data_IF_619506778164
#
_entry.id   IF_619506778164
#
_cell.length_a   1.000
_cell.length_b   1.000
_cell.length_c   1.000
_cell.angle_alpha   90.00
_cell.angle_beta   90.00
_cell.angle_gamma   90.00
#
_symmetry.space_group_name_H-M   'P 1'
#
loop_
_entity.id
_entity.type
_entity.pdbx_description
1 polymer ?
#
# COMPACT_ATOMS: atom_id res chain seq x y z
N UNK A 1 -16.81 -29.04 0.35
CA UNK A 1 -16.04 -28.13 -0.03
C UNK A 1 -16.94 -26.86 -1.15
N UNK A 2 -16.37 -26.08 0.04
CA UNK A 2 -17.11 -24.27 -0.34
C UNK A 2 -16.11 -23.64 -2.08
N UNK A 3 -16.64 -23.16 -2.75
CA UNK A 3 -15.98 -22.72 -3.75
C UNK A 3 -15.35 -21.55 -3.46
N UNK A 4 -13.43 -21.65 -3.51
CA UNK A 4 -13.07 -20.67 -3.08
C UNK A 4 -13.79 -19.28 -3.63
N UNK A 5 -14.08 -18.06 -2.71
CA UNK A 5 -14.13 -16.63 -3.45
C UNK A 5 -13.22 -15.38 -3.20
N UNK A 6 -13.01 -15.62 -5.24
CA UNK A 6 -11.82 -14.70 -5.17
C UNK A 6 -12.34 -12.61 -5.13
N UNK A 7 -11.43 -11.85 -4.49
CA UNK A 7 -11.34 -10.66 -4.62
C UNK A 7 -11.49 -9.96 -6.35
N UNK A 8 -12.50 -9.67 -6.51
CA UNK A 8 -11.99 -8.53 -7.96
C UNK A 8 -11.71 -7.10 -7.50
N UNK A 9 -10.84 -7.02 -9.04
CA UNK A 9 -10.10 -5.79 -9.01
C UNK A 9 -10.85 -4.50 -8.46
N UNK A 10 -12.57 -4.55 -8.38
CA UNK A 10 -13.43 -3.14 -8.37
C UNK A 10 -13.73 -3.40 -6.80
N UNK A 11 -13.11 -4.43 -6.17
CA UNK A 11 -13.28 -4.77 -4.72
C UNK A 11 -11.72 -4.20 -3.76
N UNK A 12 -10.84 -4.49 -4.81
CA UNK A 12 -9.56 -3.77 -4.39
C UNK A 12 -9.36 -2.21 -4.76
N UNK A 13 -9.35 -1.39 -3.86
CA UNK A 13 -9.32 0.15 -4.01
C UNK A 13 -8.39 1.21 -3.45
N UNK A 14 -8.01 2.09 -4.10
CA UNK A 14 -6.85 2.79 -2.91
C UNK A 14 -7.86 3.91 -3.27
N UNK A 15 -7.63 4.63 -2.14
CA UNK A 15 -8.38 6.19 -1.83
C UNK A 15 -7.81 7.10 -1.10
N UNK A 16 -7.61 8.39 -1.37
CA UNK A 16 -6.81 9.40 -1.06
C UNK A 16 -8.11 10.19 -0.19
N UNK A 17 -7.90 10.46 0.80
CA UNK A 17 -8.58 11.70 1.83
C UNK A 17 -8.67 13.09 0.74
N UNK A 18 -9.90 13.75 0.33
CA UNK A 18 -10.14 15.18 0.24
C UNK A 18 -9.64 16.55 0.54
N UNK A 19 -9.35 17.28 0.21
CA UNK A 19 -9.54 18.37 1.48
C UNK A 19 -10.49 18.71 2.58
N UNK A 20 -11.53 17.98 2.20
CA UNK A 20 -12.51 17.69 3.29
C UNK A 20 -12.24 16.17 4.17
N UNK A 21 -12.25 16.65 5.33
CA UNK A 21 -11.80 15.22 6.29
C UNK A 21 -12.71 14.17 6.24
N UNK A 22 -12.69 13.08 5.88
CA UNK A 22 -13.28 11.91 6.28
C UNK A 22 -14.38 11.65 4.89
N UNK A 23 -13.93 12.58 3.58
CA UNK A 23 -14.37 12.23 2.57
C UNK A 23 -12.94 11.46 1.71
N UNK A 24 -13.52 10.97 1.00
CA UNK A 24 -12.45 9.79 0.12
C UNK A 24 -12.54 10.03 -1.47
N UNK A 25 -11.81 10.25 -1.90
CA UNK A 25 -11.51 10.42 -3.28
C UNK A 25 -10.87 8.89 -4.20
N UNK A 26 -11.32 8.07 -5.63
CA UNK A 26 -10.79 7.03 -5.57
C UNK A 26 -9.66 7.72 -6.41
N UNK A 27 -8.89 7.40 -7.30
CA UNK A 27 -7.80 7.27 -7.80
C UNK A 27 -8.33 7.33 -9.20
N UNK A 28 -8.80 7.98 -10.48
CA UNK A 28 -9.18 7.71 -11.46
C UNK A 28 -8.01 7.09 -12.39
N UNK A 29 -9.01 5.82 -12.98
CA UNK A 29 -7.47 5.68 -14.38
C UNK A 29 -6.77 4.69 -14.09
N UNK A 30 -6.62 4.17 -12.65
CA UNK A 30 -5.99 2.81 -12.09
C UNK A 30 -6.42 1.41 -12.89
N UNK A 31 -5.08 0.90 -13.20
CA UNK A 31 -5.60 -0.22 -14.40
C UNK A 31 -4.78 -1.54 -13.11
N UNK A 32 -3.99 -1.24 -12.44
CA UNK A 32 -3.22 -2.14 -11.59
C UNK A 32 -2.91 -2.00 -10.19
N UNK A 33 -3.27 -2.42 -9.08
CA UNK A 33 -3.08 -2.25 -7.71
C UNK A 33 -2.51 -3.17 -6.87
N UNK A 34 -1.04 -2.93 -6.62
CA UNK A 34 -0.35 -3.55 -5.61
C UNK A 34 -0.30 -3.29 -4.06
N UNK A 35 -0.66 -3.95 -3.17
CA UNK A 35 0.30 -3.72 -1.75
C UNK A 35 1.00 -4.67 -1.32
N UNK A 36 2.20 -4.32 -0.75
CA UNK A 36 3.53 -4.45 0.05
C UNK A 36 3.59 -4.24 1.40
N UNK A 37 3.31 -5.23 2.11
CA UNK A 37 3.67 -5.13 3.72
C UNK A 37 4.84 -6.13 3.71
N UNK A 38 5.94 -5.02 4.60
CA UNK A 38 7.23 -5.81 4.44
C UNK A 38 7.49 -5.91 6.19
N UNK A 39 7.41 -6.82 6.64
CA UNK A 39 8.27 -6.83 8.05
C UNK A 39 9.55 -6.77 8.37
N UNK A 40 10.16 -5.93 9.13
CA UNK A 40 11.67 -6.07 9.17
C UNK A 40 11.70 -7.08 10.62
N UNK A 41 12.39 -8.09 10.18
CA UNK A 41 12.84 -8.93 11.80
C UNK A 41 14.57 -8.87 11.66
N UNK A 42 14.44 -8.88 13.05
CA UNK A 42 15.83 -8.66 13.50
C UNK A 42 15.91 -10.68 14.37
N UNK A 43 17.55 -10.46 13.70
CA UNK A 43 17.73 -12.10 14.15
C UNK A 43 19.22 -11.75 15.72
N UNK A 44 18.60 -12.54 16.62
CA UNK A 44 19.48 -11.43 18.07
C UNK A 44 20.31 -13.37 17.73
N UNK A 45 21.29 -13.26 17.77
CA UNK A 45 22.01 -14.85 18.69
C UNK A 45 22.33 -14.53 19.82
N UNK A 46 21.80 -16.13 20.92
CA UNK A 46 21.90 -15.95 21.62
C UNK A 46 22.33 -17.25 22.02
N UNK A 47 23.60 -17.74 23.11
CA UNK A 47 24.03 -19.11 23.53
C UNK A 47 23.05 -19.72 23.99
N UNK A 48 22.98 -20.78 23.10
CA UNK A 48 21.95 -22.47 23.25
C UNK A 48 22.11 -22.79 24.25
N UNK A 49 23.68 -22.54 25.16
CA UNK A 49 23.31 -23.35 26.46
C UNK A 49 24.14 -22.09 27.74
N UNK A 50 23.65 -22.51 28.74
CA UNK A 50 23.89 -21.35 29.64
C UNK A 50 25.74 -21.65 30.59
N UNK A 51 25.52 -23.08 30.41
CA UNK A 51 26.57 -23.82 30.98
C UNK A 51 27.70 -24.39 30.06
N UNK A 52 27.96 -23.77 28.81
CA UNK A 52 28.88 -24.32 27.73
C UNK A 52 28.55 -23.47 26.60
N UNK A 53 28.82 -22.07 26.83
CA UNK A 53 29.04 -20.90 25.82
C UNK A 53 29.80 -21.60 24.22
N UNK A 54 30.68 -22.55 24.54
CA UNK A 54 30.82 -23.21 22.97
C UNK A 54 30.25 -23.93 22.20
N UNK A 55 29.10 -24.12 22.68
CA UNK A 55 27.91 -25.47 22.00
C UNK A 55 27.27 -24.51 20.95
N UNK A 56 27.35 -23.44 20.40
CA UNK A 56 27.03 -22.58 19.61
C UNK A 56 26.13 -21.76 19.74
N UNK A 57 25.16 -21.20 18.80
CA UNK A 57 24.53 -19.89 19.18
C UNK A 57 23.03 -20.30 18.28
N UNK A 58 21.85 -20.18 19.21
CA UNK A 58 20.86 -19.97 18.61
C UNK A 58 19.73 -18.45 17.73
N UNK A 59 19.32 -18.76 16.90
CA UNK A 59 18.90 -16.83 16.46
C UNK A 59 17.35 -16.95 17.08
N UNK A 60 17.21 -15.77 17.92
CA UNK A 60 15.80 -15.28 18.89
C UNK A 60 15.00 -14.11 17.07
N UNK A 61 14.28 -14.43 16.89
CA UNK A 61 13.66 -13.47 15.85
C UNK A 61 12.91 -12.58 16.55
N UNK A 62 13.22 -11.16 16.80
CA UNK A 62 12.14 -10.18 17.25
C UNK A 62 11.55 -9.46 15.80
N UNK A 63 10.41 -9.33 15.82
CA UNK A 63 9.74 -8.29 14.86
C UNK A 63 9.86 -6.83 15.13
N UNK A 64 10.54 -6.02 14.40
CA UNK A 64 10.75 -4.70 13.86
C UNK A 64 9.60 -4.05 13.65
N UNK A 65 10.20 -3.02 12.59
CA UNK A 65 8.94 -2.25 11.72
C UNK A 65 7.90 -2.87 11.00
N UNK A 66 6.61 -2.82 10.85
CA UNK A 66 6.17 -3.15 8.97
C UNK A 66 6.01 -1.74 8.30
N UNK A 67 6.70 -1.81 7.11
CA UNK A 67 6.31 -1.19 6.12
C UNK A 67 5.45 -1.25 5.04
N UNK A 68 4.66 -0.68 4.97
CA UNK A 68 3.57 -0.59 4.31
C UNK A 68 3.75 -0.01 3.17
N UNK A 69 3.62 -0.45 1.46
CA UNK A 69 3.85 0.37 0.09
C UNK A 69 2.42 0.12 -0.74
N UNK A 70 1.98 0.81 -1.59
CA UNK A 70 0.71 0.75 -2.28
C UNK A 70 1.50 1.03 -3.53
N UNK A 71 1.71 0.27 -4.71
CA UNK A 71 2.07 0.72 -5.79
C UNK A 71 0.80 0.44 -6.56
N UNK A 72 0.62 1.31 -7.77
CA UNK A 72 -0.04 1.26 -9.03
C UNK A 72 0.20 1.74 -10.54
N UNK A 73 -0.54 0.70 -11.45
CA UNK A 73 -0.47 1.51 -12.34
C UNK A 73 -1.39 2.18 -12.89
N UNK A 74 -1.55 3.44 -13.71
CA UNK A 74 -2.51 3.78 -14.47
C UNK A 74 -2.57 4.07 -15.67
N UNK A 75 -3.59 4.60 -16.55
CA UNK A 75 -4.18 5.36 -17.45
C UNK A 75 -4.27 6.57 -17.23
N UNK A 76 -3.68 7.36 -17.89
CA UNK A 76 -3.43 9.20 -17.24
C UNK A 76 -5.31 9.59 -17.59
N UNK A 77 -5.60 10.03 -16.09
CA UNK A 77 -6.86 10.96 -16.44
C UNK A 77 -6.41 12.33 -15.55
N UNK A 78 -6.59 13.23 -16.72
CA UNK A 78 -6.20 14.37 -16.62
C UNK A 78 -7.08 15.31 -15.25
N UNK A 79 -7.97 14.26 -15.02
CA UNK A 79 -8.69 14.76 -13.52
C UNK A 79 -7.85 14.87 -12.11
N UNK A 80 -6.98 13.60 -12.09
CA UNK A 80 -5.99 13.36 -11.07
C UNK A 80 -4.58 13.76 -11.03
N UNK A 81 -4.14 14.50 -12.38
CA UNK A 81 -3.00 15.44 -12.56
C UNK A 81 -2.56 16.10 -11.33
N UNK A 82 -3.49 17.67 -11.03
CA UNK A 82 -2.86 18.45 -10.21
C UNK A 82 -2.56 17.54 -9.05
N UNK A 83 -3.67 16.98 -8.23
CA UNK A 83 -3.60 16.29 -7.26
C UNK A 83 -2.51 15.59 -6.99
N UNK A 84 -1.92 14.81 -7.82
CA UNK A 84 -0.71 14.00 -8.13
C UNK A 84 0.66 14.30 -8.42
N UNK A 85 0.94 15.86 -9.16
CA UNK A 85 1.80 16.37 -8.82
C UNK A 85 2.28 17.81 -7.84
N UNK A 86 1.20 18.31 -7.52
CA UNK A 86 1.24 18.92 -6.10
C UNK A 86 1.34 17.74 -4.71
N UNK A 87 1.26 16.37 -4.49
CA UNK A 87 1.22 15.36 -4.04
C UNK A 87 3.19 15.66 -3.89
N UNK A 88 3.55 15.06 -4.68
CA UNK A 88 5.23 14.65 -4.76
C UNK A 88 5.63 16.05 -5.28
N UNK A 89 5.33 17.22 -5.83
CA UNK A 89 6.54 18.15 -5.53
C UNK A 89 6.67 18.74 -4.48
N UNK A 90 4.87 19.61 -3.53
CA UNK A 90 4.92 19.75 -2.13
C UNK A 90 5.37 18.18 -1.29
N UNK A 91 6.25 17.23 -1.62
CA UNK A 91 6.22 16.52 -0.74
C UNK A 91 4.80 15.92 0.31
N UNK A 92 3.83 16.35 0.14
CA UNK A 92 2.47 16.51 1.27
C UNK A 92 2.62 14.76 1.76
N UNK A 93 2.05 14.99 2.71
CA UNK A 93 1.75 14.18 3.80
C UNK A 93 -0.10 13.82 3.60
N UNK A 94 -0.43 13.26 2.70
CA UNK A 94 -2.25 12.98 2.81
C UNK A 94 -2.55 11.24 3.50
N UNK A 95 -3.58 11.40 3.90
CA UNK A 95 -4.63 10.17 4.36
C UNK A 95 -5.09 9.25 3.29
N UNK A 96 -4.53 8.34 3.14
CA UNK A 96 -4.18 7.05 2.36
C UNK A 96 -5.25 6.20 3.07
N UNK A 97 -6.36 5.79 2.68
CA UNK A 97 -6.76 3.78 2.72
C UNK A 97 -6.87 3.24 1.52
N UNK A 98 -6.51 1.71 1.54
CA UNK A 98 -6.81 1.00 1.07
C UNK A 98 -8.04 -0.07 1.47
N UNK A 99 -9.14 -0.07 0.81
CA UNK A 99 -10.28 -1.16 0.74
C UNK A 99 -10.17 -2.51 0.28
N UNK A 100 -10.71 -3.35 1.33
CA UNK A 100 -11.05 -4.64 0.95
C UNK A 100 -12.46 -4.99 0.87
N UNK A 101 -13.17 -4.53 -0.32
CA UNK A 101 -14.61 -4.79 0.11
C UNK A 101 -15.45 -5.60 0.14
N UNK A 102 -14.78 -6.38 -0.55
CA UNK A 102 -15.29 -8.06 0.08
C UNK A 102 -15.14 -9.08 0.75
N UNK A 103 -14.03 -8.24 1.87
CA UNK A 103 -13.48 -8.83 2.80
C UNK A 103 -14.78 -9.36 3.65
N UNK A 104 -14.90 -10.69 4.82
CA UNK A 104 -16.07 -10.91 5.47
C UNK A 104 -15.69 -10.12 6.22
N UNK A 105 -17.32 -10.34 7.01
CA UNK A 105 -17.48 -9.45 8.68
C UNK A 105 -16.57 -9.71 9.53
N UNK A 106 -15.83 -9.28 9.77
CA UNK A 106 -14.62 -9.10 10.89
C UNK A 106 -13.17 -9.21 10.77
N UNK A 107 -13.16 -9.47 9.12
CA UNK A 107 -12.04 -9.41 8.78
C UNK A 107 -11.97 -7.88 8.34
N UNK A 108 -10.50 -7.48 7.66
CA UNK A 108 -9.70 -6.12 7.48
C UNK A 108 -10.34 -5.82 6.35
N UNK A 109 -11.55 -4.57 6.16
CA UNK A 109 -11.87 -3.71 4.83
C UNK A 109 -11.20 -2.96 4.90
N UNK A 110 -10.52 -1.80 6.08
CA UNK A 110 -9.60 -1.26 5.62
C UNK A 110 -8.09 -1.16 6.08
N UNK A 111 -7.76 -0.40 5.66
CA UNK A 111 -5.73 0.09 6.37
C UNK A 111 -6.28 1.32 5.72
N UNK A 112 -6.31 2.32 6.81
CA UNK A 112 -6.21 3.76 6.56
C UNK A 112 -4.76 4.44 7.54
N UNK A 113 -4.07 5.27 6.73
CA UNK A 113 -2.98 6.14 7.37
C UNK A 113 -2.52 6.97 6.78
N UNK A 114 -1.25 7.81 7.23
CA UNK A 114 -0.64 8.80 6.66
C UNK A 114 0.03 7.97 5.48
N UNK A 115 0.39 8.82 3.92
CA UNK A 115 1.54 8.14 3.00
C UNK A 115 1.67 9.51 2.49
N UNK A 116 3.30 9.27 1.99
CA UNK A 116 3.57 10.09 1.09
C UNK A 116 4.15 9.24 -0.23
N UNK A 117 3.97 10.09 -1.12
CA UNK A 117 4.52 9.69 -2.58
C UNK A 117 5.46 9.46 -2.88
N UNK A 118 6.57 8.42 -3.38
CA UNK A 118 7.51 8.66 -3.36
C UNK A 118 8.06 8.52 -4.30
N UNK A 119 7.49 7.59 -5.73
CA UNK A 119 7.97 7.55 -7.11
C UNK A 119 6.36 7.88 -7.67
N UNK A 120 6.79 8.84 -9.01
CA UNK A 120 5.78 8.98 -9.99
C UNK A 120 6.17 9.15 -11.37
N UNK A 121 5.95 8.36 -11.95
CA UNK A 121 6.75 7.98 -13.54
C UNK A 121 5.96 8.32 -14.54
N UNK A 122 5.77 8.67 -15.43
CA UNK A 122 5.36 8.91 -16.58
C UNK A 122 5.83 8.38 -17.47
N UNK A 123 5.31 7.32 -18.50
CA UNK A 123 5.67 7.05 -19.90
C UNK A 123 4.52 6.96 -20.73
N UNK A 124 5.04 7.20 -22.38
CA UNK A 124 4.36 7.63 -23.17
C UNK A 124 5.34 7.21 -24.68
N UNK A 125 4.49 6.51 -25.49
CA UNK A 125 4.87 5.80 -26.44
C UNK A 125 4.70 6.72 -27.66
N UNK A 126 5.80 7.34 -28.61
CA UNK A 126 5.57 7.85 -29.52
C UNK A 126 4.92 7.08 -30.55
N UNK A 127 5.05 6.09 -30.65
CA UNK A 127 4.54 4.99 -31.76
C UNK A 127 2.86 5.01 -31.58
N UNK A 128 1.75 5.65 -32.35
CA UNK A 128 0.61 6.02 -32.62
C UNK A 128 -0.22 6.89 -31.86
N UNK A 129 -0.51 7.49 -33.01
CA UNK A 129 -1.65 8.63 -32.67
C UNK A 129 -2.69 8.14 -32.05
N UNK A 130 -2.85 8.75 -30.45
CA UNK A 130 -3.81 8.31 -29.85
C UNK A 130 -3.34 7.57 -28.53
N UNK A 131 -2.22 6.91 -28.57
CA UNK A 131 -2.14 6.14 -26.96
C UNK A 131 -1.98 6.92 -25.50
N UNK A 132 -2.63 6.49 -24.83
CA UNK A 132 -3.31 7.18 -23.22
C UNK A 132 -1.52 6.88 -23.17
N UNK A 133 -1.22 7.85 -22.24
CA UNK A 133 -0.08 8.21 -21.29
C UNK A 133 -0.22 7.18 -19.99
N UNK A 134 0.99 6.30 -19.89
CA UNK A 134 0.56 5.08 -18.51
C UNK A 134 1.33 6.00 -17.67
N UNK A 135 1.22 6.27 -16.43
CA UNK A 135 1.54 6.68 -15.10
C UNK A 135 1.66 5.63 -13.88
N UNK A 136 3.00 5.55 -13.54
CA UNK A 136 3.48 4.62 -12.32
C UNK A 136 3.47 5.15 -11.05
N UNK A 137 2.64 4.84 -10.08
CA UNK A 137 2.77 5.54 -8.70
C UNK A 137 3.14 4.68 -7.84
N UNK A 138 3.95 4.94 -6.97
CA UNK A 138 4.23 4.27 -5.30
C UNK A 138 4.20 5.14 -4.21
N UNK A 139 3.45 4.77 -3.23
CA UNK A 139 3.16 4.89 -2.38
C UNK A 139 3.44 4.86 -0.94
N UNK A 140 3.89 5.40 -0.12
CA UNK A 140 4.69 4.49 1.29
C UNK A 140 3.82 5.32 2.32
N UNK A 141 3.72 4.41 3.00
CA UNK A 141 2.93 4.76 4.54
C UNK A 141 4.06 5.02 5.70
N UNK A 142 3.24 6.00 6.36
CA UNK A 142 4.51 6.48 7.24
C UNK A 142 3.55 6.12 8.61
N UNK A 143 4.38 4.98 8.65
CA UNK A 143 4.43 4.08 10.01
C UNK A 143 3.51 2.96 9.69
N UNK A 144 2.61 2.34 10.38
CA UNK A 144 1.52 1.14 10.77
C UNK A 144 0.51 1.82 10.46
N UNK A 145 -0.17 1.44 9.22
CA UNK A 145 -1.58 1.81 8.99
C UNK A 145 -2.60 1.13 10.18
N UNK A 146 -4.01 1.63 9.91
CA UNK A 146 -4.79 1.58 11.64
C UNK A 146 -5.89 0.42 10.54
N UNK A 147 -5.72 -0.80 10.80
CA UNK A 147 -7.18 -1.76 10.10
C UNK A 147 -8.25 -1.10 10.75
N UNK A 148 -9.17 -1.27 9.90
CA UNK A 148 -10.49 -1.17 10.50
C UNK A 148 -11.45 -2.55 9.60
N UNK A 149 -11.93 -3.42 10.89
CA UNK A 149 -12.64 -4.62 10.60
C UNK A 149 -13.68 -4.64 9.77
N UNK A 150 -14.69 -5.09 8.46
CA UNK A 150 -16.12 -4.91 7.98
C UNK A 150 -16.88 -4.96 9.26
N UNK A 151 -17.85 -3.77 9.31
CA UNK A 151 -19.36 -4.02 10.25
C UNK A 151 -20.24 -5.51 9.66
N UNK A 152 -20.72 -6.00 10.68
CA UNK A 152 -21.80 -7.00 10.24
C UNK A 152 -22.91 -6.50 9.70
#
# INVERSE_FOLDING_TARGET
>A
MVKPNFQRFHEFVVEVETEVPGTWAKICGITGRQVNRALTLEEIPVPKDCEDEAAGTENLVEPGALVVTVGGTAKWARQSHGMMMDWIYFKQRKSVRVAHVAASVGDTEYETGFAYMTTLNDSGEMEGEGKIVTREIELRFDGEPTRTAKAA
#
